data_IF_671928231053
#
_entry.id   IF_671928231053
#
_cell.length_a   1.000
_cell.length_b   1.000
_cell.length_c   1.000
_cell.angle_alpha   90.00
_cell.angle_beta   90.00
_cell.angle_gamma   90.00
#
_symmetry.space_group_name_H-M   'P 1'
#
loop_
_entity.id
_entity.type
_entity.pdbx_description
1 polymer ?
#
# COMPACT_ATOMS: atom_id res chain seq x y z
N UNK A 1 6.84 8.46 25.99
CA UNK A 1 6.82 7.66 25.06
C UNK A 1 8.38 6.92 25.24
N UNK A 2 8.59 5.47 24.49
CA UNK A 2 9.93 4.59 24.32
C UNK A 2 10.09 5.10 22.93
N UNK A 3 11.65 5.13 22.94
CA UNK A 3 12.50 5.66 21.73
C UNK A 3 11.91 4.59 20.63
N UNK A 4 11.99 3.23 21.18
CA UNK A 4 11.61 2.10 20.21
C UNK A 4 9.54 2.14 19.52
N UNK A 5 9.01 3.01 20.26
CA UNK A 5 7.47 3.34 19.72
C UNK A 5 7.55 4.48 18.63
N UNK A 6 8.57 5.11 19.11
CA UNK A 6 9.07 6.26 18.13
C UNK A 6 9.52 5.87 16.52
N UNK A 7 10.28 4.94 16.85
CA UNK A 7 11.26 4.72 15.70
C UNK A 7 10.34 3.85 14.72
N UNK A 8 9.45 3.02 15.12
CA UNK A 8 8.30 1.76 14.30
C UNK A 8 7.37 2.87 13.72
N UNK A 9 7.03 3.56 14.71
CA UNK A 9 5.70 4.63 13.70
C UNK A 9 6.15 5.31 12.73
N UNK A 10 7.44 5.90 13.07
CA UNK A 10 8.37 6.84 11.67
C UNK A 10 8.94 5.67 10.39
N UNK A 11 9.45 4.70 10.77
CA UNK A 11 9.65 3.74 9.83
C UNK A 11 8.68 3.52 9.08
N UNK A 12 7.25 2.64 9.46
CA UNK A 12 6.00 2.51 8.58
C UNK A 12 5.90 4.08 7.72
N UNK A 13 5.25 4.78 8.55
CA UNK A 13 4.95 5.74 8.02
C UNK A 13 6.10 6.67 6.70
N UNK A 14 7.11 6.36 7.02
CA UNK A 14 8.33 6.68 5.58
C UNK A 14 8.02 5.76 4.72
N UNK A 15 7.50 4.38 5.04
CA UNK A 15 7.48 3.28 4.33
C UNK A 15 6.03 3.44 3.35
N UNK A 16 5.05 4.25 3.81
CA UNK A 16 3.58 4.77 3.61
C UNK A 16 4.02 5.65 2.41
N UNK A 17 4.74 6.50 3.27
CA UNK A 17 4.84 7.80 2.01
C UNK A 17 5.64 7.22 0.81
N UNK A 18 6.69 6.87 0.92
CA UNK A 18 7.43 5.66 -0.35
C UNK A 18 6.35 5.43 -1.74
N UNK A 19 5.83 4.04 -0.56
CA UNK A 19 4.99 3.45 -1.32
C UNK A 19 3.79 3.77 -2.09
N UNK A 20 3.07 4.92 -1.19
CA UNK A 20 2.44 5.87 -2.14
C UNK A 20 2.79 6.58 -3.01
N UNK A 21 4.10 7.36 -3.38
CA UNK A 21 4.59 7.91 -4.39
C UNK A 21 4.81 7.04 -5.42
N UNK A 22 4.94 5.61 -5.03
CA UNK A 22 5.43 4.76 -5.80
C UNK A 22 4.25 4.36 -6.58
N UNK A 23 3.49 3.86 -6.43
CA UNK A 23 2.11 3.52 -6.38
C UNK A 23 1.56 4.66 -7.54
N UNK A 24 1.40 6.17 -6.84
CA UNK A 24 1.04 6.78 -8.17
C UNK A 24 1.21 6.80 -9.37
N UNK A 25 3.20 7.24 -9.69
CA UNK A 25 3.50 6.93 -10.04
C UNK A 25 3.56 5.49 -11.16
N UNK A 26 3.48 4.59 -10.81
CA UNK A 26 3.32 3.27 -11.38
C UNK A 26 2.12 2.91 -12.17
N UNK A 27 1.11 3.56 -11.45
CA UNK A 27 -0.50 3.36 -12.19
C UNK A 27 -0.30 4.99 -13.34
N UNK A 28 0.11 5.87 -12.71
CA UNK A 28 -0.02 6.89 -14.07
C UNK A 28 0.86 6.40 -15.82
N UNK A 29 1.96 5.91 -15.44
CA UNK A 29 2.46 4.85 -16.19
C UNK A 29 2.04 3.85 -17.27
N UNK A 30 1.61 3.04 -16.52
CA UNK A 30 0.63 1.92 -16.36
C UNK A 30 -0.67 2.26 -17.55
N UNK A 31 -1.19 3.36 -17.35
CA UNK A 31 -2.86 3.56 -17.73
C UNK A 31 -2.04 4.59 -18.89
N UNK A 32 -1.11 5.05 -19.12
CA UNK A 32 -0.47 6.00 -20.06
C UNK A 32 -0.53 6.20 -21.00
N UNK A 33 -1.76 6.34 -21.98
CA UNK A 33 -2.23 6.07 -23.29
C UNK A 33 -3.07 5.36 -23.51
N UNK A 34 -3.84 3.93 -22.73
CA UNK A 34 -4.22 2.98 -22.41
C UNK A 34 -5.47 3.53 -21.65
N UNK A 35 -6.25 4.53 -21.54
CA UNK A 35 -7.04 4.83 -20.53
C UNK A 35 -8.56 3.37 -20.52
N UNK A 36 -7.58 2.26 -19.28
CA UNK A 36 -8.97 1.14 -18.71
C UNK A 36 -9.89 2.19 -18.13
N UNK A 37 -11.05 1.33 -17.94
CA UNK A 37 -12.13 1.55 -17.11
C UNK A 37 -11.97 1.97 -15.73
N UNK A 38 -12.35 3.69 -15.37
CA UNK A 38 -11.61 4.21 -14.33
C UNK A 38 -11.71 3.93 -12.64
N UNK A 39 -12.58 2.57 -12.58
CA UNK A 39 -13.43 2.35 -11.01
C UNK A 39 -12.21 1.67 -10.85
N UNK A 40 -11.68 0.81 -11.86
CA UNK A 40 -10.20 -0.20 -11.34
C UNK A 40 -8.41 0.34 -11.22
N UNK A 41 -8.63 1.92 -11.56
CA UNK A 41 -7.35 2.41 -11.35
C UNK A 41 -7.73 3.18 -9.84
N UNK A 42 -9.36 4.01 -10.25
CA UNK A 42 -9.25 4.67 -8.68
C UNK A 42 -8.92 4.27 -7.56
N UNK A 43 -9.28 2.76 -7.19
CA UNK A 43 -8.87 2.13 -6.06
C UNK A 43 -7.96 2.67 -5.46
N UNK A 44 -6.51 2.15 -6.38
CA UNK A 44 -5.11 2.54 -6.28
C UNK A 44 -4.99 4.10 -5.74
N UNK A 45 -5.35 5.10 -6.06
CA UNK A 45 -5.35 6.53 -6.24
C UNK A 45 -5.97 6.58 -4.67
N UNK A 46 -7.20 5.74 -4.58
CA UNK A 46 -7.62 5.96 -2.85
C UNK A 46 -6.23 5.40 -1.80
N UNK A 47 -6.01 4.20 -2.42
CA UNK A 47 -5.12 3.94 -1.30
C UNK A 47 -3.47 4.51 -1.46
N UNK A 48 -3.46 5.33 -3.04
CA UNK A 48 -2.36 6.40 -2.34
C UNK A 48 -2.40 7.81 -1.55
N UNK A 49 -3.68 8.07 -1.32
CA UNK A 49 -4.66 9.39 -0.55
C UNK A 49 -4.28 8.86 0.76
N UNK A 50 -4.80 7.73 1.12
CA UNK A 50 -4.90 7.26 2.43
C UNK A 50 -3.29 6.97 3.14
N UNK A 51 -2.73 6.55 2.34
CA UNK A 51 -1.39 6.34 2.71
C UNK A 51 -0.57 7.24 2.72
N UNK A 52 -0.63 8.75 1.69
CA UNK A 52 0.38 9.59 1.84
C UNK A 52 -0.41 10.53 3.04
N UNK A 53 -1.88 11.01 3.52
CA UNK A 53 -2.53 11.31 4.76
C UNK A 53 -2.16 10.40 6.00
N UNK A 54 -2.02 9.39 5.90
CA UNK A 54 -1.82 8.31 7.18
C UNK A 54 -0.41 8.74 7.51
N UNK A 55 0.81 8.45 6.73
CA UNK A 55 1.82 8.77 6.93
C UNK A 55 2.25 10.64 7.23
N UNK A 56 1.73 10.76 6.44
CA UNK A 56 1.51 12.36 6.91
C UNK A 56 1.24 13.10 8.65
N UNK A 57 -0.08 12.02 8.89
CA UNK A 57 -0.63 12.53 10.08
C UNK A 57 0.26 11.96 11.60
N UNK A 58 0.46 10.68 10.96
CA UNK A 58 1.67 9.98 11.78
C UNK A 58 3.08 10.57 11.65
N UNK A 59 3.81 11.11 11.20
CA UNK A 59 4.92 12.28 11.06
C UNK A 59 4.58 13.81 11.46
N UNK A 60 3.32 13.82 11.74
CA UNK A 60 2.76 15.57 12.48
C UNK A 60 3.57 15.19 14.12
N UNK A 61 3.37 16.70 14.29
CA UNK A 61 3.79 17.14 15.63
C UNK A 61 3.08 16.48 17.15
N UNK A 62 1.39 16.35 16.19
CA UNK A 62 -0.21 15.13 16.99
C UNK A 62 0.02 14.30 16.62
N UNK A 63 0.97 13.11 16.54
CA UNK A 63 0.77 11.52 15.68
C UNK A 63 -0.47 10.77 16.42
N UNK A 64 -0.83 10.66 15.13
CA UNK A 64 -2.03 9.63 15.40
C UNK A 64 -1.78 8.18 14.86
N UNK A 65 -2.14 7.05 15.14
CA UNK A 65 -1.57 5.74 14.18
C UNK A 65 -2.47 5.37 13.67
N UNK A 66 -4.05 5.62 13.96
CA UNK A 66 -5.15 5.33 13.35
C UNK A 66 -5.12 5.56 11.66
N UNK A 67 -5.58 6.03 11.40
CA UNK A 67 -5.13 6.96 9.65
C UNK A 67 -4.19 6.08 8.88
N UNK A 68 -2.70 5.90 9.66
CA UNK A 68 -1.76 4.97 9.07
C UNK A 68 -1.80 3.21 9.02
N UNK A 69 -2.97 2.90 10.28
CA UNK A 69 -3.58 1.79 9.85
C UNK A 69 -4.31 1.50 9.15
N UNK A 70 -5.18 2.82 8.83
CA UNK A 70 -6.31 2.78 7.90
C UNK A 70 -5.98 2.38 6.63
N UNK A 71 -4.91 3.53 6.24
CA UNK A 71 -4.35 3.62 4.67
C UNK A 71 -3.31 2.20 4.51
N UNK A 72 -2.89 1.65 5.74
CA UNK A 72 -2.25 0.18 5.28
C UNK A 72 -2.90 -0.95 4.73
N UNK A 73 -4.05 -0.86 5.55
CA UNK A 73 -5.15 -1.86 5.70
C UNK A 73 -6.00 -2.27 4.87
N UNK A 74 -6.36 -1.14 4.08
CA UNK A 74 -6.74 -0.83 2.85
C UNK A 74 -5.79 -0.87 1.48
N UNK A 75 -4.76 -0.89 1.45
CA UNK A 75 -3.73 -1.06 0.63
C UNK A 75 -3.45 -2.69 0.68
N UNK A 76 -3.69 -3.39 1.71
CA UNK A 76 -3.75 -5.06 2.05
C UNK A 76 -4.78 -5.83 1.11
N UNK A 77 -5.99 -5.33 1.81
CA UNK A 77 -7.17 -5.96 1.57
C UNK A 77 -6.97 -5.56 -0.51
N UNK A 78 -6.59 -4.50 -1.21
CA UNK A 78 -6.42 -4.33 -2.47
C UNK A 78 -5.47 -5.31 -3.14
N UNK A 79 -4.35 -5.12 -2.57
CA UNK A 79 -3.35 -6.02 -3.12
C UNK A 79 -3.75 -7.58 -3.03
N UNK A 80 -4.74 -7.89 -1.66
CA UNK A 80 -4.72 -9.52 -1.76
C UNK A 80 -6.01 -9.56 -2.73
N UNK A 81 -6.79 -8.65 -3.39
CA UNK A 81 -7.36 -8.79 -4.50
C UNK A 81 -7.34 -8.64 -5.47
N UNK A 82 -6.19 -8.11 -5.71
CA UNK A 82 -5.42 -8.31 -6.74
C UNK A 82 -4.05 -9.23 -7.31
N UNK A 83 -3.54 -9.91 -5.86
CA UNK A 83 -2.93 -10.62 -6.05
C UNK A 83 -3.53 -12.29 -6.68
N UNK A 84 -5.34 -12.49 -5.95
CA UNK A 84 -5.20 -13.93 -5.83
C UNK A 84 -6.26 -13.68 -7.58
N UNK A 85 -6.55 -12.52 -7.82
CA UNK A 85 -7.23 -12.16 -9.19
C UNK A 85 -6.09 -13.08 -10.37
N UNK A 86 -4.94 -11.90 -10.31
CA UNK A 86 -3.87 -12.30 -11.03
C UNK A 86 -3.47 -14.06 -11.06
N UNK A 87 -3.57 -14.78 -9.84
CA UNK A 87 -3.13 -16.29 -9.24
C UNK A 87 -4.42 -17.32 -10.03
N UNK A 88 -5.52 -16.48 -10.17
CA UNK A 88 -6.51 -17.85 -10.76
C UNK A 88 -6.09 -17.66 -11.93
N UNK A 89 -5.86 -16.72 -12.57
CA UNK A 89 -5.82 -16.50 -14.20
C UNK A 89 -4.11 -17.25 -14.82
N UNK A 90 -3.00 -17.48 -13.56
CA UNK A 90 -1.90 -17.86 -14.29
C UNK A 90 -2.05 -18.89 -15.21
N UNK A 91 -1.81 -18.83 -16.35
CA UNK A 91 -1.76 -19.68 -17.49
C UNK A 91 -2.46 -19.42 -18.97
N UNK A 92 -3.22 -18.27 -19.11
CA UNK A 92 -3.59 -17.78 -19.75
C UNK A 92 -3.01 -17.31 -20.48
N UNK A 93 -3.19 -16.90 -21.69
CA UNK A 93 -2.47 -15.40 -22.53
C UNK A 93 -2.85 -14.47 -22.13
N UNK A 94 -2.00 -13.39 -21.41
CA UNK A 94 -2.34 -11.95 -21.27
C UNK A 94 -2.68 -11.28 -22.64
N UNK A 95 -3.43 -10.23 -22.48
CA UNK A 95 -3.73 -9.45 -23.48
C UNK A 95 -3.33 -7.89 -22.93
N UNK A 96 -2.28 -7.99 -21.89
CA UNK A 96 -1.76 -6.69 -21.46
C UNK A 96 -0.31 -6.53 -22.05
N UNK A 97 0.34 -5.10 -22.08
CA UNK A 97 1.78 -4.83 -22.13
C UNK A 97 2.77 -5.37 -21.69
N UNK A 98 2.63 -6.14 -20.63
CA UNK A 98 3.20 -6.76 -19.42
C UNK A 98 2.99 -8.30 -19.29
N UNK A 99 3.97 -9.10 -19.47
CA UNK A 99 4.17 -10.39 -19.34
C UNK A 99 2.91 -10.85 -18.41
N UNK A 100 2.53 -11.89 -18.16
CA UNK A 100 1.18 -11.97 -16.97
C UNK A 100 2.08 -12.64 -15.86
N UNK A 101 3.18 -13.57 -16.63
CA UNK A 101 3.98 -13.96 -14.88
C UNK A 101 4.93 -12.51 -14.22
N UNK A 102 5.52 -11.91 -14.68
CA UNK A 102 6.11 -10.82 -14.76
C UNK A 102 4.99 -9.69 -13.59
N UNK A 103 4.03 -9.58 -13.87
CA UNK A 103 3.08 -8.47 -13.47
C UNK A 103 2.78 -9.33 -11.99
N UNK A 104 2.57 -10.93 -12.24
CA UNK A 104 2.29 -11.15 -10.65
C UNK A 104 2.95 -11.18 -9.74
N UNK A 105 4.07 -11.20 -10.25
CA UNK A 105 5.47 -11.37 -9.37
C UNK A 105 5.86 -9.69 -8.42
N UNK A 106 5.38 -8.50 -9.70
CA UNK A 106 5.54 -7.17 -9.24
C UNK A 106 4.23 -7.33 -8.12
N UNK A 107 3.04 -7.76 -8.33
CA UNK A 107 1.96 -7.50 -7.29
C UNK A 107 1.76 -8.27 -6.01
N UNK A 108 2.66 -9.65 -6.08
CA UNK A 108 3.22 -10.15 -5.20
C UNK A 108 4.40 -9.60 -4.23
N UNK A 109 5.17 -8.94 -4.55
CA UNK A 109 6.14 -7.70 -3.74
C UNK A 109 5.26 -6.82 -3.07
N UNK A 110 4.59 -6.08 -3.92
CA UNK A 110 4.25 -5.30 -2.99
C UNK A 110 2.24 -5.26 -2.47
N UNK A 111 2.29 -6.91 -2.15
CA UNK A 111 1.65 -7.27 -1.52
C UNK A 111 2.38 -7.71 -0.38
N UNK A 112 3.43 -7.93 -0.21
CA UNK A 112 3.96 -8.22 0.98
C UNK A 112 4.64 -7.35 1.51
N UNK A 113 4.69 -6.07 0.46
CA UNK A 113 5.57 -4.90 1.29
C UNK A 113 4.46 -4.31 2.20
N UNK A 114 3.21 -4.34 1.62
CA UNK A 114 1.68 -3.63 2.21
C UNK A 114 1.53 -4.45 3.15
N UNK A 115 1.77 -5.74 3.75
CA UNK A 115 1.66 -6.84 5.05
C UNK A 115 2.78 -6.13 6.12
N UNK A 116 4.11 -5.53 5.57
CA UNK A 116 5.14 -5.62 6.56
C UNK A 116 4.79 -3.68 6.46
N UNK A 117 4.08 -3.03 5.94
CA UNK A 117 3.56 -1.81 5.91
C UNK A 117 2.48 -1.67 7.49
N UNK A 118 1.85 -2.69 7.14
CA UNK A 118 0.39 -2.75 8.60
C UNK A 118 0.36 -3.31 9.60
N UNK A 119 1.60 -4.43 9.11
CA UNK A 119 1.78 -5.25 10.89
C UNK A 119 2.88 -4.00 11.76
N UNK A 120 3.84 -3.01 10.72
CA UNK A 120 4.41 -2.01 11.82
C UNK A 120 3.36 -1.28 12.06
N UNK A 121 2.51 -0.64 11.60
CA UNK A 121 1.47 0.03 12.04
C UNK A 121 0.88 -0.45 13.20
N UNK A 122 0.50 -1.41 12.76
CA UNK A 122 -0.21 -2.05 14.27
C UNK A 122 0.40 -2.57 15.25
N UNK A 123 2.22 -2.88 15.29
CA UNK A 123 2.81 -3.00 16.43
C UNK A 123 3.08 -1.37 17.12
N UNK A 124 2.94 -0.42 16.41
CA UNK A 124 2.97 1.38 17.06
C UNK A 124 1.39 1.22 17.45
N UNK A 125 0.61 0.84 17.25
CA UNK A 125 -0.70 1.15 17.74
C UNK A 125 -1.26 0.37 18.70
N UNK A 126 -0.63 -0.73 19.20
CA UNK A 126 -1.16 -1.78 20.07
C UNK A 126 0.27 -1.29 21.28
N UNK A 127 1.13 -0.66 21.17
CA UNK A 127 1.76 0.26 21.71
C UNK A 127 1.39 0.91 22.77
N UNK A 128 0.57 2.11 21.44
CA UNK A 128 0.00 3.28 22.28
C UNK A 128 -1.50 2.90 23.46
N UNK A 129 -1.91 1.31 23.62
CA UNK A 129 -2.95 1.40 24.69
C UNK A 129 -2.44 0.36 25.87
N UNK A 130 -1.16 0.22 25.66
CA UNK A 130 -0.74 -0.74 26.50
C UNK A 130 -0.27 0.83 28.12
N UNK A 131 -0.40 2.12 27.70
CA UNK A 131 -0.05 2.97 28.84
C UNK A 131 -1.09 3.68 28.79
#
# INVERSE_FOLDING_TARGET
MSTRRVSVLVWSARLAIGFGLFLAIAEVRRNWGDWEWWPWWLVDYIAVGLLLWGGRVALSAAPRVGPLCGGWGFTVCMFYASFFSHLEHLGERGSGPIEPMQLFGWIGVLFATSIVGFVLALVASHQHRAD
#
